data_IF_272853275461
#
_entry.id   IF_272853275461
#
_cell.length_a   1.000
_cell.length_b   1.000
_cell.length_c   1.000
_cell.angle_alpha   90.00
_cell.angle_beta   90.00
_cell.angle_gamma   90.00
#
_symmetry.space_group_name_H-M   'P 1'
#
loop_
_entity.id
_entity.type
_entity.pdbx_description
1 polymer ?
#
# COMPACT_ATOMS: atom_id res chain seq x y z
N UNK A 1 -12.41 -15.34 10.79
CA UNK A 1 -11.60 -14.17 11.00
C UNK A 1 -11.06 -13.80 9.75
N UNK A 2 -10.27 -12.59 9.37
CA UNK A 2 -9.72 -12.28 8.26
C UNK A 2 -8.43 -12.97 8.22
N UNK A 3 -8.13 -14.15 7.36
CA UNK A 3 -6.89 -15.28 7.27
C UNK A 3 -5.76 -14.17 6.66
N UNK A 4 -4.71 -14.01 7.36
CA UNK A 4 -3.42 -13.11 7.41
C UNK A 4 -2.95 -14.54 6.31
N UNK A 5 -2.30 -13.62 5.32
CA UNK A 5 -1.83 -14.87 4.04
C UNK A 5 -0.36 -15.07 4.67
N UNK A 6 0.25 -16.10 4.19
CA UNK A 6 1.16 -17.04 4.92
C UNK A 6 2.88 -15.41 4.02
N UNK A 7 2.42 -14.61 3.04
CA UNK A 7 3.48 -13.65 2.44
C UNK A 7 2.96 -12.35 3.06
N UNK A 8 3.12 -11.94 3.99
CA UNK A 8 3.10 -10.18 4.16
C UNK A 8 4.37 -9.51 4.26
N UNK A 9 3.38 -8.36 2.79
CA UNK A 9 4.28 -7.42 2.68
C UNK A 9 4.60 -6.29 3.45
N UNK A 10 6.12 -5.83 3.06
CA UNK A 10 6.26 -4.95 3.94
C UNK A 10 5.75 -3.15 3.25
N UNK A 11 4.40 -2.82 3.91
CA UNK A 11 3.57 -2.03 3.43
C UNK A 11 4.16 -0.52 3.33
N UNK A 12 5.07 -0.70 4.27
CA UNK A 12 5.99 0.87 4.68
C UNK A 12 6.72 0.97 3.84
N UNK A 13 6.82 0.33 2.60
CA UNK A 13 7.65 0.55 1.38
C UNK A 13 7.01 1.42 0.14
N UNK A 14 5.97 1.74 0.50
CA UNK A 14 4.57 2.49 -0.13
C UNK A 14 5.00 3.90 0.43
N UNK A 15 5.31 5.01 -0.35
CA UNK A 15 5.74 5.96 0.56
C UNK A 15 4.26 6.65 1.14
N UNK A 16 4.79 7.33 1.92
CA UNK A 16 3.32 7.76 3.38
C UNK A 16 2.89 6.75 3.94
N UNK A 17 3.21 5.10 3.55
CA UNK A 17 2.50 4.33 4.57
C UNK A 17 3.48 4.27 5.51
N UNK A 18 3.19 5.23 6.83
CA UNK A 18 3.88 4.86 7.90
C UNK A 18 3.54 3.57 8.98
N UNK A 19 4.05 2.91 10.49
CA UNK A 19 3.91 1.73 11.14
C UNK A 19 2.23 2.09 11.52
N UNK A 20 1.69 2.99 12.38
CA UNK A 20 0.07 3.17 12.20
C UNK A 20 -0.92 3.16 11.13
N UNK A 21 -0.66 3.55 10.07
CA UNK A 21 -1.29 3.15 8.66
C UNK A 21 -1.14 1.46 8.53
N UNK A 22 0.00 0.90 8.35
CA UNK A 22 0.39 -0.33 7.83
C UNK A 22 -0.74 -1.12 9.20
N UNK A 23 -0.59 -0.54 10.28
CA UNK A 23 -1.39 -1.40 11.53
C UNK A 23 -3.11 -1.17 11.14
N UNK A 24 -3.48 0.02 10.65
CA UNK A 24 -4.74 0.14 10.13
C UNK A 24 -4.85 -0.68 9.11
N UNK A 25 -4.11 -0.95 8.03
CA UNK A 25 -4.42 -1.89 6.91
C UNK A 25 -4.77 -3.15 7.38
N UNK A 26 -3.15 -3.78 8.61
CA UNK A 26 -3.53 -5.09 8.40
C UNK A 26 -4.89 -5.69 9.40
N UNK A 27 -5.67 -4.39 10.01
CA UNK A 27 -6.43 -4.32 10.85
C UNK A 27 -7.85 -4.50 9.96
N UNK A 28 -7.57 -3.84 8.60
CA UNK A 28 -8.46 -4.51 7.95
C UNK A 28 -8.17 -5.43 6.86
N UNK A 29 -7.48 -6.11 7.04
CA UNK A 29 -7.24 -7.34 5.94
C UNK A 29 -6.39 -7.38 4.63
N UNK A 30 -5.71 -6.04 5.01
CA UNK A 30 -4.86 -5.54 3.72
C UNK A 30 -3.11 -5.74 4.07
N UNK A 31 -2.77 -7.10 3.77
CA UNK A 31 -1.29 -7.47 4.07
C UNK A 31 -0.33 -7.47 3.04
N UNK A 32 -0.94 -7.26 1.64
CA UNK A 32 0.19 -7.06 0.53
C UNK A 32 0.52 -6.29 -0.30
N UNK A 33 1.19 -6.03 -1.41
CA UNK A 33 1.05 -5.15 -2.08
C UNK A 33 0.68 -5.54 -3.22
N UNK A 34 0.06 -6.73 -3.77
CA UNK A 34 -0.78 -7.01 -4.80
C UNK A 34 -2.58 -6.58 -4.34
N UNK A 35 -2.50 -7.12 -3.29
CA UNK A 35 -4.09 -5.90 -2.40
C UNK A 35 -4.07 -4.70 -2.99
N UNK A 36 -3.39 -3.68 -2.48
CA UNK A 36 -3.07 -2.05 -2.75
C UNK A 36 -3.29 -1.77 -4.09
N UNK A 37 -2.89 -2.37 -4.94
CA UNK A 37 -2.53 -2.36 -6.40
C UNK A 37 -3.70 -2.91 -7.14
N UNK A 38 -4.43 -3.47 -6.41
CA UNK A 38 -5.77 -4.06 -7.18
C UNK A 38 -6.90 -2.63 -6.69
N UNK A 39 -6.70 -2.06 -6.06
CA UNK A 39 -7.89 -1.00 -5.62
C UNK A 39 -8.24 0.08 -6.86
N UNK A 40 -9.72 -0.10 -6.79
CA UNK A 40 -10.29 0.95 -7.73
C UNK A 40 -10.69 1.78 -6.52
N UNK A 41 -11.56 3.22 -7.31
CA UNK A 41 -11.43 4.00 -6.77
C UNK A 41 -12.56 3.94 -5.98
N UNK A 42 -13.18 2.66 -5.33
CA UNK A 42 -14.27 2.77 -4.67
C UNK A 42 -13.13 2.13 -3.23
N UNK A 43 -12.32 1.32 -3.15
CA UNK A 43 -11.76 0.52 -2.10
C UNK A 43 -10.59 1.46 -1.31
N UNK A 44 -10.30 2.62 -2.87
CA UNK A 44 -9.33 3.31 -1.66
C UNK A 44 -10.13 4.35 -1.38
N UNK A 45 -11.36 4.86 -1.32
CA UNK A 45 -12.32 5.97 -0.39
C UNK A 45 -13.01 5.38 0.17
N UNK A 46 -13.07 3.62 0.45
CA UNK A 46 -13.16 2.73 1.79
C UNK A 46 -11.91 2.82 2.98
N UNK A 47 -10.52 2.55 2.16
CA UNK A 47 -9.47 2.93 3.38
C UNK A 47 -9.19 4.00 3.71
N UNK A 48 -9.53 4.75 2.93
CA UNK A 48 -9.07 5.91 3.64
C UNK A 48 -10.08 6.95 4.43
N UNK A 49 -11.48 6.69 4.56
CA UNK A 49 -12.33 6.82 5.46
C UNK A 49 -11.44 6.23 6.71
N UNK A 50 -10.78 5.14 7.32
CA UNK A 50 -9.81 4.94 7.98
C UNK A 50 -9.22 5.17 8.59
N UNK A 51 -8.34 6.28 7.49
CA UNK A 51 -6.87 6.51 7.87
C UNK A 51 -7.17 8.31 8.59
N UNK A 52 -6.32 8.78 9.55
CA UNK A 52 -6.16 9.94 10.18
C UNK A 52 -5.91 10.95 9.25
N UNK A 53 -5.33 11.06 8.42
CA UNK A 53 -5.41 11.76 7.30
C UNK A 53 -6.05 11.41 5.86
N UNK A 54 -7.35 11.84 5.09
CA UNK A 54 -7.57 11.27 3.99
C UNK A 54 -6.79 11.75 2.83
N UNK A 55 -7.24 11.87 2.01
CA UNK A 55 -6.85 11.55 0.28
C UNK A 55 -5.31 11.28 0.21
N UNK A 56 -4.86 10.85 1.15
CA UNK A 56 -3.25 10.57 1.00
C UNK A 56 -2.98 9.15 0.14
N UNK A 57 -3.80 8.48 -0.02
CA UNK A 57 -4.18 7.26 -1.14
C UNK A 57 -3.63 8.05 -2.20
N UNK A 58 -4.43 8.71 -2.57
CA UNK A 58 -4.60 9.49 -4.17
C UNK A 58 -3.27 10.09 -3.94
N UNK A 59 -3.26 11.18 -3.42
CA UNK A 59 -1.94 12.09 -3.07
C UNK A 59 -0.39 11.48 -3.53
N UNK A 60 -0.49 10.95 -3.07
CA UNK A 60 0.98 9.47 -2.90
C UNK A 60 0.83 8.75 -3.54
N UNK A 61 0.16 8.53 -4.89
CA UNK A 61 -0.17 7.25 -5.20
C UNK A 61 0.33 5.91 -4.83
N UNK A 62 -0.37 5.79 -4.29
CA UNK A 62 -0.33 4.61 -3.68
C UNK A 62 -0.23 3.26 -3.87
N UNK A 63 -1.35 3.36 -4.82
CA UNK A 63 -1.88 2.09 -5.99
C UNK A 63 -0.59 1.80 -7.14
N UNK A 64 -0.06 2.85 -7.81
CA UNK A 64 1.11 2.82 -8.42
C UNK A 64 2.21 2.25 -8.01
N UNK A 65 2.55 2.65 -6.64
CA UNK A 65 3.75 2.59 -5.42
C UNK A 65 3.39 1.06 -5.62
N UNK A 66 2.75 0.66 -5.12
CA UNK A 66 2.34 -1.04 -4.54
C UNK A 66 2.33 -1.75 -5.80
N UNK A 67 1.57 -1.43 -7.32
CA UNK A 67 2.11 -2.01 -8.49
C UNK A 67 3.51 -2.28 -8.78
N UNK A 68 4.45 -1.47 -8.79
CA UNK A 68 5.66 -1.49 -8.90
C UNK A 68 6.09 -2.40 -7.67
N UNK A 69 6.35 -2.35 -6.47
CA UNK A 69 6.34 -3.13 -5.73
C UNK A 69 6.43 -4.62 -5.91
N UNK A 70 4.75 -4.88 -6.14
CA UNK A 70 3.96 -6.27 -6.34
C UNK A 70 4.70 -7.10 -7.90
N UNK A 71 5.10 -5.98 -8.93
CA UNK A 71 5.91 -6.54 -9.68
C UNK A 71 7.51 -7.20 -9.66
N UNK A 72 8.13 -6.85 -9.01
CA UNK A 72 9.59 -6.79 -8.70
C UNK A 72 10.09 -5.74 -7.59
N UNK A 73 9.16 -5.71 -6.56
CA UNK A 73 10.01 -4.80 -5.17
C UNK A 73 10.69 -3.99 -5.53
N UNK A 74 11.25 -4.01 -4.48
CA UNK A 74 12.32 -2.29 -4.38
C UNK A 74 12.89 -2.07 -5.66
N UNK A 75 13.53 -3.20 -6.44
CA UNK A 75 14.12 -3.08 -7.60
C UNK A 75 13.26 -2.14 -8.58
N UNK A 76 12.25 -3.12 -9.11
CA UNK A 76 10.96 -2.39 -10.12
C UNK A 76 10.68 -1.06 -9.09
N UNK A 77 10.84 -0.90 -7.71
CA UNK A 77 10.15 0.42 -7.77
C UNK A 77 11.14 1.98 -8.32
N UNK A 78 12.76 1.28 -7.53
CA UNK A 78 13.94 2.24 -8.11
C UNK A 78 13.43 2.23 -10.15
N UNK A 79 13.34 1.25 -10.64
CA UNK A 79 13.20 1.47 -12.31
C UNK A 79 12.36 2.16 -12.70
N UNK A 80 11.01 2.14 -11.39
CA UNK A 80 9.64 2.96 -12.26
C UNK A 80 9.74 4.41 -11.52
N UNK A 81 10.37 4.91 -10.49
CA UNK A 81 10.24 5.91 -9.84
C UNK A 81 11.72 7.07 -9.80
N UNK A 82 12.73 5.71 -10.11
CA UNK A 82 14.05 6.74 -9.56
C UNK A 82 14.62 6.70 -8.65
N UNK A 83 13.54 6.21 -7.60
CA UNK A 83 14.16 6.66 -6.23
C UNK A 83 14.03 5.21 -5.25
N UNK A 84 14.69 5.48 -4.54
CA UNK A 84 14.17 4.17 -3.15
C UNK A 84 12.92 4.44 -2.51
N UNK A 85 12.08 3.44 -2.08
CA UNK A 85 11.14 3.38 -1.51
C UNK A 85 11.65 3.92 0.19
N UNK A 86 10.94 4.74 0.29
CA UNK A 86 10.78 5.53 1.73
C UNK A 86 9.56 5.08 3.14
#
# INVERSE_FOLDING_TARGET
>A
GIERPVAVDDLKLISGVGPKIEGTLHSLGIYTFAQVASWKKAERDWVDAYLSFHGRIERDDWVKQAKALAKGGVAEYIRVFGKKPV
#
